data_IF_083869379268
#
_entry.id   IF_083869379268
#
_cell.length_a   1.000
_cell.length_b   1.000
_cell.length_c   1.000
_cell.angle_alpha   90.00
_cell.angle_beta   90.00
_cell.angle_gamma   90.00
#
_symmetry.space_group_name_H-M   'P 1'
#
loop_
_entity.id
_entity.type
_entity.pdbx_description
1 polymer ?
#
# COMPACT_ATOMS: atom_id res chain seq x y z
N UNK A 1 7.35 9.11 -1.36
CA UNK A 1 7.80 9.52 0.44
C UNK A 1 6.27 10.98 0.16
N UNK A 2 6.97 11.43 -0.74
CA UNK A 2 5.48 12.74 -0.92
C UNK A 2 4.26 12.51 -1.03
N UNK A 3 3.97 11.42 -1.47
CA UNK A 3 2.52 11.23 -2.21
C UNK A 3 2.57 10.31 -0.69
N UNK A 4 3.00 9.17 -0.01
CA UNK A 4 2.77 8.41 1.58
C UNK A 4 1.90 9.80 2.56
N UNK A 5 2.91 10.92 2.27
CA UNK A 5 2.33 12.16 3.48
C UNK A 5 1.29 12.58 2.60
N UNK A 6 1.21 12.84 1.71
CA UNK A 6 -0.26 13.41 1.13
C UNK A 6 -1.81 12.47 1.50
N UNK A 7 -1.18 11.29 1.04
CA UNK A 7 -2.66 10.11 1.08
C UNK A 7 -2.81 10.55 2.66
N UNK A 8 -1.54 10.02 3.47
CA UNK A 8 -2.15 10.01 5.21
C UNK A 8 -1.81 11.01 6.02
N UNK A 9 -2.72 12.03 5.02
CA UNK A 9 -2.63 13.74 5.83
C UNK A 9 -3.84 13.92 6.42
N UNK A 10 -4.99 13.33 5.97
CA UNK A 10 -5.92 12.76 7.14
C UNK A 10 -6.28 12.21 8.51
N UNK A 11 -5.16 11.37 8.38
CA UNK A 11 -4.96 10.55 9.65
C UNK A 11 -4.16 10.82 10.37
N UNK A 12 -3.18 11.42 9.85
CA UNK A 12 -2.39 12.16 10.57
C UNK A 12 -3.00 13.55 11.53
N UNK A 13 -3.97 14.06 10.60
CA UNK A 13 -4.57 15.82 11.44
C UNK A 13 -5.41 15.15 12.43
N UNK A 14 -5.80 13.75 11.87
CA UNK A 14 -7.23 13.16 13.17
C UNK A 14 -5.85 12.72 14.81
N UNK A 15 -4.94 11.74 14.31
CA UNK A 15 -4.30 11.46 15.56
C UNK A 15 -3.67 13.15 16.33
N UNK A 16 -3.45 13.62 15.36
CA UNK A 16 -3.15 14.90 16.13
C UNK A 16 -4.10 16.13 16.96
N UNK A 17 -5.39 15.87 16.25
CA UNK A 17 -6.39 16.40 17.25
C UNK A 17 -6.80 15.54 18.38
N UNK A 18 -6.63 14.12 18.19
CA UNK A 18 -6.77 13.08 19.43
C UNK A 18 -6.10 13.49 20.08
N UNK A 19 -4.93 13.80 19.96
CA UNK A 19 -3.42 13.80 21.28
C UNK A 19 -3.47 15.53 21.66
N UNK A 20 -4.10 16.32 21.04
CA UNK A 20 -4.22 17.44 21.62
C UNK A 20 -5.37 17.94 22.43
N UNK A 21 -6.51 16.94 22.66
CA UNK A 21 -7.30 16.47 23.27
C UNK A 21 -7.17 15.82 24.74
N UNK A 22 -6.08 14.59 24.64
CA UNK A 22 -5.78 14.16 25.94
C UNK A 22 -5.21 15.38 26.45
N UNK A 23 -4.33 16.03 25.96
CA UNK A 23 -3.13 16.84 26.74
C UNK A 23 -4.27 17.74 27.69
N UNK A 24 -4.99 18.80 26.83
CA UNK A 24 -6.30 19.57 27.33
C UNK A 24 -6.65 18.80 28.51
N UNK A 25 -6.91 17.71 28.75
CA UNK A 25 -7.60 16.50 30.02
C UNK A 25 -6.45 16.42 31.51
N UNK A 26 -5.48 16.70 31.02
CA UNK A 26 -4.43 16.37 32.15
C UNK A 26 -4.77 17.37 33.02
N UNK A 27 -5.65 18.66 32.93
CA UNK A 27 -5.93 19.37 34.28
C UNK A 27 -7.37 19.10 35.04
N UNK A 28 -7.96 17.97 34.90
CA UNK A 28 -9.38 17.34 35.58
C UNK A 28 -9.18 15.82 35.85
N UNK A 29 -8.05 15.25 35.37
CA UNK A 29 -8.42 13.65 35.83
C UNK A 29 -7.01 12.85 35.76
N UNK A 30 -5.78 12.80 36.95
CA UNK A 30 -4.43 12.51 36.93
C UNK A 30 -5.00 10.43 36.65
N UNK A 31 -5.89 10.25 36.28
CA UNK A 31 -5.92 8.31 36.48
C UNK A 31 -5.90 7.47 35.41
N UNK A 32 -6.23 7.94 33.90
CA UNK A 32 -6.30 7.66 33.47
C UNK A 32 -4.43 7.01 32.74
N UNK A 33 -3.93 5.86 32.58
CA UNK A 33 -3.04 5.55 32.69
C UNK A 33 -2.66 6.18 31.03
N UNK A 34 -1.24 7.05 31.28
CA UNK A 34 -0.54 7.18 29.83
C UNK A 34 -0.75 6.49 28.60
N UNK A 35 -0.55 5.00 29.31
CA UNK A 35 -0.67 4.27 28.00
C UNK A 35 -2.13 3.77 27.01
N UNK A 36 -3.48 3.82 28.16
CA UNK A 36 -4.25 4.18 27.49
C UNK A 36 -4.98 5.10 26.34
N UNK A 37 -4.19 6.26 26.91
CA UNK A 37 -4.30 7.39 26.13
C UNK A 37 -3.61 7.61 24.98
N UNK A 38 -2.61 7.17 24.97
CA UNK A 38 -1.24 6.92 23.67
C UNK A 38 -2.06 5.95 22.61
N UNK A 39 -2.65 4.88 23.12
CA UNK A 39 -3.71 4.35 22.59
C UNK A 39 -4.73 4.58 21.36
N UNK A 40 -5.77 5.41 22.29
CA UNK A 40 -6.68 6.34 21.42
C UNK A 40 -5.91 6.91 20.46
N UNK A 41 -4.98 7.89 20.94
CA UNK A 41 -4.70 8.61 19.34
C UNK A 41 -3.86 8.05 18.55
N UNK A 42 -3.77 6.70 18.26
CA UNK A 42 -3.61 5.75 17.41
C UNK A 42 -4.39 5.55 16.60
N UNK A 43 -5.50 5.23 17.13
CA UNK A 43 -6.74 4.36 16.70
C UNK A 43 -7.10 4.81 15.27
N UNK A 44 -6.87 6.11 14.87
CA UNK A 44 -6.81 6.48 13.32
C UNK A 44 -6.09 5.94 12.44
N UNK A 45 -4.33 5.43 13.17
CA UNK A 45 -3.74 5.04 12.06
C UNK A 45 -4.56 3.25 11.76
N UNK A 46 -5.10 2.76 13.12
CA UNK A 46 -5.34 1.37 12.94
C UNK A 46 -6.82 1.57 12.30
N UNK A 47 -7.95 2.22 12.28
CA UNK A 47 -8.89 2.25 11.52
C UNK A 47 -8.59 2.63 10.04
N UNK A 48 -7.35 3.07 9.31
CA UNK A 48 -6.78 3.27 8.19
C UNK A 48 -5.99 1.82 7.15
N UNK A 49 -5.18 0.90 8.48
CA UNK A 49 -4.48 -0.24 8.05
C UNK A 49 -6.37 -1.33 8.02
N UNK A 50 -7.22 -0.91 9.11
CA UNK A 50 -8.19 -2.14 8.84
C UNK A 50 -9.16 -1.58 7.57
N UNK A 51 -9.28 -0.66 6.74
CA UNK A 51 -9.62 0.20 5.53
C UNK A 51 -8.98 -0.61 4.51
N UNK A 52 -7.70 -0.53 4.45
CA UNK A 52 -6.67 -0.78 3.52
C UNK A 52 -6.38 -2.46 3.35
N UNK A 53 -6.43 -3.35 4.63
CA UNK A 53 -5.64 -4.81 4.92
C UNK A 53 -6.87 -5.73 4.68
N UNK A 54 -6.61 -6.54 3.45
CA UNK A 54 -7.79 -7.65 3.25
C UNK A 54 -8.16 -8.39 4.44
N UNK A 55 -9.59 -9.17 3.96
CA UNK A 55 -9.67 -9.79 5.44
C UNK A 55 -9.16 -10.97 5.27
N UNK A 56 -9.05 -11.60 4.03
CA UNK A 56 -8.20 -12.56 3.70
C UNK A 56 -6.91 -13.46 4.24
N UNK A 57 -6.04 -11.89 4.15
CA UNK A 57 -4.97 -11.45 4.57
C UNK A 57 -4.65 -11.68 6.37
N UNK A 58 -5.85 -11.05 6.55
CA UNK A 58 -5.60 -10.88 8.23
C UNK A 58 -6.47 -12.13 8.92
N UNK A 59 -7.35 -12.82 7.86
CA UNK A 59 -7.32 -14.28 8.46
C UNK A 59 -6.45 -15.30 8.48
N UNK A 60 -5.31 -15.36 7.60
CA UNK A 60 -3.94 -16.08 6.87
C UNK A 60 -3.15 -15.83 8.06
N UNK A 61 -3.03 -14.16 8.90
CA UNK A 61 -2.34 -14.05 9.83
C UNK A 61 -2.56 -14.82 11.17
N UNK A 62 -3.97 -14.19 11.14
CA UNK A 62 -5.15 -15.25 12.51
C UNK A 62 -4.70 -16.58 12.90
N UNK A 63 -4.83 -17.39 11.86
CA UNK A 63 -4.58 -18.79 11.83
C UNK A 63 -3.28 -18.94 12.19
N UNK A 64 -1.95 -18.25 11.45
CA UNK A 64 -0.47 -18.34 11.79
C UNK A 64 -0.48 -18.37 13.12
N UNK A 65 -0.22 -16.88 13.26
CA UNK A 65 -0.35 -16.74 15.25
C UNK A 65 -1.44 -17.93 16.01
N UNK A 66 -2.68 -18.26 15.71
CA UNK A 66 -3.29 -19.44 16.14
C UNK A 66 -1.94 -20.51 16.61
N UNK A 67 -1.27 -20.82 15.73
CA UNK A 67 -0.33 -22.23 15.58
C UNK A 67 0.88 -21.75 16.10
N UNK A 68 1.66 -20.52 16.18
CA UNK A 68 2.89 -20.30 16.22
C UNK A 68 3.44 -19.39 17.65
N UNK A 69 2.02 -18.69 18.12
CA UNK A 69 1.97 -18.20 19.42
C UNK A 69 1.31 -19.12 21.19
N UNK A 70 2.03 -18.71 21.90
CA UNK A 70 1.54 -19.36 23.24
C UNK A 70 0.29 -19.04 23.40
N UNK A 71 -0.35 -20.34 23.65
CA UNK A 71 -1.78 -20.81 23.60
C UNK A 71 -2.55 -19.77 24.89
N UNK A 72 -1.91 -19.39 25.47
CA UNK A 72 -3.18 -18.32 26.13
C UNK A 72 -3.19 -17.10 25.62
N UNK A 73 -2.15 -16.40 24.34
CA UNK A 73 -2.31 -15.50 23.48
C UNK A 73 -2.95 -15.62 22.25
N UNK A 74 -2.42 -16.52 22.32
CA UNK A 74 -3.30 -17.41 20.35
C UNK A 74 -5.02 -17.14 20.57
N UNK A 75 -5.49 -17.91 21.73
CA UNK A 75 -7.04 -18.16 22.06
C UNK A 75 -7.87 -17.06 22.38
N UNK A 76 -7.00 -15.67 22.41
CA UNK A 76 -7.38 -14.36 22.51
C UNK A 76 -7.32 -13.35 21.48
N UNK A 77 -6.41 -13.91 20.72
CA UNK A 77 -5.72 -13.26 19.22
C UNK A 77 -7.17 -13.02 18.54
N UNK A 78 -7.55 -11.79 17.78
CA UNK A 78 -8.24 -11.53 16.89
C UNK A 78 -7.81 -10.95 15.44
N UNK A 79 -8.47 -10.74 14.56
CA UNK A 79 -7.82 -10.75 13.50
C UNK A 79 -7.56 -9.11 13.19
N UNK A 80 -8.17 -8.39 13.92
CA UNK A 80 -8.49 -7.10 14.18
C UNK A 80 -7.10 -6.31 15.17
N UNK A 81 -6.12 -7.44 15.87
CA UNK A 81 -5.34 -6.98 17.03
C UNK A 81 -3.76 -6.48 15.67
N UNK A 82 -3.74 -5.60 16.41
CA UNK A 82 -2.28 -4.56 16.13
C UNK A 82 -1.17 -5.31 15.80
N UNK A 83 -0.95 -6.84 15.87
CA UNK A 83 0.15 -7.61 15.82
C UNK A 83 -0.15 -8.47 15.05
N UNK A 84 -0.93 -8.38 14.19
CA UNK A 84 -1.61 -9.55 13.25
C UNK A 84 -2.22 -8.28 12.15
N UNK A 85 -2.75 -6.97 12.35
CA UNK A 85 -2.75 -6.22 11.38
C UNK A 85 -1.91 -5.81 11.15
N UNK A 86 -0.94 -5.31 11.57
CA UNK A 86 0.26 -4.68 10.86
C UNK A 86 0.82 -5.61 9.44
N UNK A 87 1.37 -6.47 9.65
CA UNK A 87 1.49 -7.66 8.51
C UNK A 87 0.74 -7.77 7.34
N UNK A 88 -0.47 -7.85 7.99
CA UNK A 88 -1.41 -8.16 7.08
C UNK A 88 -1.75 -7.28 6.37
N UNK A 89 -1.67 -5.89 6.35
CA UNK A 89 -1.47 -4.38 5.82
C UNK A 89 -0.81 -4.24 4.49
N UNK A 90 0.48 -4.49 5.54
CA UNK A 90 2.01 -4.30 4.04
C UNK A 90 1.53 -5.80 2.78
N UNK A 91 1.54 -6.78 3.54
CA UNK A 91 0.99 -8.10 2.26
C UNK A 91 -0.15 -7.66 1.57
N UNK A 92 -0.85 -7.07 1.82
CA UNK A 92 -2.18 -6.75 1.29
C UNK A 92 -1.85 -5.58 0.01
N UNK A 93 -1.06 -4.78 0.83
CA UNK A 93 -0.82 -3.31 0.13
C UNK A 93 0.74 -3.92 -0.89
N UNK A 94 1.40 -4.71 -0.63
CA UNK A 94 2.38 -5.43 -1.51
C UNK A 94 1.42 -6.18 -2.73
N UNK A 95 0.68 -6.68 -2.68
CA UNK A 95 0.03 -7.24 -3.36
C UNK A 95 -0.85 -6.27 -4.40
N UNK A 96 -1.45 -5.58 -3.76
CA UNK A 96 -2.63 -4.58 -4.76
C UNK A 96 -1.19 -3.64 -5.71
N UNK A 97 0.23 -3.32 -5.37
CA UNK A 97 1.48 -2.52 -5.40
C UNK A 97 1.87 -3.69 -6.55
N UNK A 98 2.30 -4.96 -6.56
CA UNK A 98 2.19 -5.80 -7.86
C UNK A 98 1.13 -6.38 -8.85
N UNK A 99 -0.02 -5.96 -8.90
CA UNK A 99 -1.07 -5.92 -9.56
C UNK A 99 -0.68 -4.40 -10.21
N UNK A 100 -1.03 -3.77 -9.45
CA UNK A 100 -0.98 -2.58 -10.40
C UNK A 100 0.52 -2.23 -11.35
N UNK A 101 1.42 -3.08 -10.97
CA UNK A 101 3.02 -2.77 -11.58
C UNK A 101 2.88 -3.91 -12.38
N UNK A 102 2.49 -4.75 -12.43
CA UNK A 102 1.96 -5.98 -13.56
C UNK A 102 0.89 -5.18 -14.53
N UNK A 103 -0.29 -4.69 -14.15
CA UNK A 103 -0.96 -4.04 -15.55
C UNK A 103 -0.07 -2.58 -16.19
N UNK A 104 0.59 -2.26 -15.23
CA UNK A 104 1.64 -1.02 -16.11
C UNK A 104 2.28 -1.84 -17.10
N UNK A 105 2.93 -2.94 -16.45
CA UNK A 105 4.02 -3.80 -17.31
C UNK A 105 3.45 -3.85 -18.45
N UNK A 106 1.68 -4.68 -19.02
CA UNK A 106 1.00 -5.09 -20.07
C UNK A 106 1.51 -4.34 -21.49
N UNK A 107 0.79 -2.98 -21.53
CA UNK A 107 1.14 -2.17 -22.84
C UNK A 107 2.95 -2.11 -23.00
N UNK A 108 3.80 -2.18 -22.19
CA UNK A 108 5.64 -2.00 -22.97
C UNK A 108 5.99 -3.87 -23.14
N UNK A 109 5.05 -4.76 -23.01
CA UNK A 109 5.40 -6.08 -23.07
C UNK A 109 4.77 -6.23 -24.90
N UNK A 110 3.94 -5.91 -25.32
CA UNK A 110 2.85 -6.06 -25.98
C UNK A 110 3.81 -4.75 -27.12
N UNK A 111 4.53 -3.90 -27.20
CA UNK A 111 5.25 -3.24 -28.03
C UNK A 111 6.71 -3.52 -28.00
N UNK A 112 7.09 -4.59 -26.78
CA UNK A 112 8.33 -5.26 -27.43
C UNK A 112 7.98 -6.86 -28.04
N UNK A 113 7.22 -7.54 -27.86
CA UNK A 113 6.54 -8.04 -29.25
C UNK A 113 6.33 -8.04 -30.42
N UNK A 114 5.19 -6.92 -30.48
CA UNK A 114 5.41 -6.06 -31.86
C UNK A 114 6.42 -5.97 -32.32
N UNK A 115 7.23 -4.83 -32.14
CA UNK A 115 8.62 -4.70 -32.32
C UNK A 115 9.81 -5.68 -32.95
N UNK A 116 9.75 -6.19 -32.19
CA UNK A 116 10.31 -7.46 -31.98
C UNK A 116 9.84 -8.49 -33.46
N UNK A 117 8.93 -8.83 -33.93
CA UNK A 117 8.01 -9.52 -34.66
C UNK A 117 8.47 -9.11 -36.21
N UNK A 118 8.45 -7.51 -35.98
CA UNK A 118 8.51 -6.82 -37.02
C UNK A 118 10.20 -7.08 -37.54
N UNK A 119 11.33 -6.53 -36.92
CA UNK A 119 12.66 -6.40 -37.11
C UNK A 119 12.75 -7.92 -37.51
N UNK A 120 12.76 -8.67 -37.44
CA UNK A 120 12.24 -10.09 -37.43
C UNK A 120 11.67 -10.26 -38.82
N UNK A 121 10.74 -10.57 -38.98
CA UNK A 121 10.11 -10.13 -40.68
C UNK A 121 10.82 -8.98 -41.22
N UNK A 122 11.56 -8.33 -41.38
CA UNK A 122 12.26 -7.55 -41.85
C UNK A 122 14.02 -7.97 -42.15
N UNK A 123 14.08 -8.93 -41.94
CA UNK A 123 15.23 -10.07 -41.43
C UNK A 123 16.31 -8.92 -40.96
N UNK A 124 16.12 -7.88 -40.14
CA UNK A 124 17.20 -7.51 -38.95
C UNK A 124 17.56 -7.93 -37.61
N UNK A 125 18.36 -9.42 -37.78
CA UNK A 125 18.08 -10.59 -36.43
C UNK A 125 19.39 -9.88 -35.87
N UNK A 126 20.23 -9.09 -36.44
CA UNK A 126 21.83 -8.39 -35.65
C UNK A 126 20.83 -7.04 -34.66
N UNK A 127 20.30 -6.70 -35.17
CA UNK A 127 19.65 -5.41 -34.30
C UNK A 127 18.56 -5.85 -32.85
N UNK A 128 18.97 -5.51 -32.17
CA UNK A 128 18.21 -6.01 -30.79
C UNK A 128 17.26 -4.79 -31.09
N UNK A 129 16.31 -5.36 -30.57
CA UNK A 129 14.91 -4.86 -30.35
C UNK A 129 14.52 -3.76 -29.38
N UNK A 130 15.49 -3.91 -28.36
CA UNK A 130 15.27 -3.08 -27.14
C UNK A 130 16.13 -1.58 -27.63
N UNK A 131 16.58 -1.57 -28.34
CA UNK A 131 17.36 -0.65 -28.67
C UNK A 131 16.10 0.79 -29.82
N UNK A 132 14.98 0.10 -30.08
CA UNK A 132 14.05 0.67 -30.52
C UNK A 132 13.40 0.79 -29.70
N UNK A 133 12.72 -0.38 -28.66
CA UNK A 133 11.35 -0.28 -28.17
C UNK A 133 11.50 0.82 -27.00
N UNK A 134 12.67 0.76 -26.40
CA UNK A 134 12.76 1.86 -25.21
C UNK A 134 12.61 3.59 -25.54
N UNK A 135 13.00 4.17 -26.47
CA UNK A 135 12.06 5.37 -26.82
C UNK A 135 10.91 5.15 -27.37
N UNK A 136 10.59 4.17 -27.86
CA UNK A 136 9.12 4.10 -28.10
C UNK A 136 8.53 4.27 -26.89
N UNK A 137 8.59 3.56 -25.81
CA UNK A 137 8.11 3.14 -24.63
C UNK A 137 7.87 4.76 -23.84
N UNK A 138 9.38 5.10 -23.95
CA UNK A 138 9.30 6.67 -23.53
C UNK A 138 8.17 7.61 -23.65
N UNK A 139 8.13 7.91 -25.36
CA UNK A 139 7.04 8.14 -26.00
C UNK A 139 5.65 7.82 -25.66
N UNK A 140 5.37 6.57 -25.40
CA UNK A 140 4.27 6.38 -25.28
C UNK A 140 3.53 6.80 -24.06
N UNK A 141 4.82 6.51 -23.09
CA UNK A 141 4.37 7.12 -21.48
C UNK A 141 4.41 8.62 -21.03
N UNK A 142 4.91 9.44 -22.48
CA UNK A 142 4.72 10.63 -22.22
C UNK A 142 3.70 11.41 -22.45
N UNK A 143 3.21 10.61 -23.91
CA UNK A 143 1.95 11.40 -24.20
C UNK A 143 0.69 11.04 -23.76
N UNK A 144 0.85 9.69 -23.02
CA UNK A 144 -0.53 9.50 -22.76
C UNK A 144 -0.40 10.33 -20.83
N UNK A 145 0.51 11.55 -20.78
CA UNK A 145 0.83 11.65 -19.30
C UNK A 145 0.62 10.82 -18.52
N UNK A 146 1.68 10.04 -18.51
CA UNK A 146 1.43 8.26 -17.70
C UNK A 146 1.67 8.92 -16.11
N UNK A 147 2.42 9.66 -15.60
CA UNK A 147 2.69 10.20 -14.17
C UNK A 147 1.55 10.64 -14.10
N UNK A 148 0.76 11.98 -14.11
CA UNK A 148 -0.23 12.43 -13.81
C UNK A 148 -0.88 11.10 -13.63
N UNK A 149 -1.50 10.58 -14.62
CA UNK A 149 -2.81 9.40 -14.34
C UNK A 149 -2.73 8.47 -13.20
N UNK A 150 -1.21 8.43 -13.24
CA UNK A 150 -0.76 6.99 -12.17
C UNK A 150 -0.70 7.73 -10.74
N UNK A 151 -0.25 8.97 -10.41
CA UNK A 151 -0.50 9.59 -9.83
C UNK A 151 -1.66 9.53 -8.88
N UNK A 152 -2.27 10.71 -9.47
CA UNK A 152 -3.82 10.67 -9.35
C UNK A 152 -4.78 9.33 -8.98
N UNK A 153 -4.55 8.02 -9.72
CA UNK A 153 -5.13 6.78 -9.58
C UNK A 153 -4.77 6.31 -8.19
N UNK A 154 -3.33 6.75 -8.00
CA UNK A 154 -2.98 6.02 -6.64
C UNK A 154 -3.62 6.73 -5.36
N UNK A 155 -3.34 8.22 -5.71
CA UNK A 155 -4.07 9.19 -4.76
C UNK A 155 -5.79 8.68 -4.60
N UNK A 156 -6.48 8.46 -5.43
CA UNK A 156 -7.82 8.07 -5.46
C UNK A 156 -7.93 6.95 -4.71
N UNK A 157 -7.03 5.69 -4.88
CA UNK A 157 -7.24 4.25 -4.38
C UNK A 157 -7.15 4.69 -3.18
N UNK A 158 -6.61 5.33 -2.43
CA UNK A 158 -7.05 5.62 -0.56
C UNK A 158 -7.72 6.51 -0.47
N UNK A 159 -9.02 6.92 -1.23
CA UNK A 159 -9.53 8.49 -1.02
C UNK A 159 -10.70 6.95 -0.06
#
# INVERSE_FOLDING_TARGET
LAMSVFVMAPTMQEIGNRAMKIDGRAGESRTAPLLAQARDAFDPLRDFMLKHSRPDQRELFLASAKKLWPKNIANEAKATDTLILIPSFVVSELQIGYEIGFLLYIPFVVIDLLVSNLLMALGMQQVSPQTITIPLKLLLFVLIDGWGKLLNALAMSYA
#
